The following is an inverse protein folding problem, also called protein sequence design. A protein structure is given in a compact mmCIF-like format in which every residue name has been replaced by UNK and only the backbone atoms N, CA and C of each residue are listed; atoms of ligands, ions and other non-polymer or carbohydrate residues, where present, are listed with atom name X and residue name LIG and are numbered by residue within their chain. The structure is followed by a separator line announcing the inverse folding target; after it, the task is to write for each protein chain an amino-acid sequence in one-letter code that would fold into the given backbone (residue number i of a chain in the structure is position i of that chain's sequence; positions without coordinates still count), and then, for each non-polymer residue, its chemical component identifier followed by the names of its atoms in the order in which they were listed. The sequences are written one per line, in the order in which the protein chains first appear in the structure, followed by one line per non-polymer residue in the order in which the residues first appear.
data_IF_487421876065
#
_entry.id   IF_487421876065
#
_cell.length_a   1.000
_cell.length_b   1.000
_cell.length_c   1.000
_cell.angle_alpha   90.00
_cell.angle_beta   90.00
_cell.angle_gamma   90.00
#
_symmetry.space_group_name_H-M   'P 1'
#
loop_
_entity.id
_entity.type
_entity.pdbx_description
1 polymer ?
#
# COMPACT_ATOMS: atom_id res chain seq x y z
N UNK A 1 2.35 13.49 13.66
CA UNK A 1 1.49 13.12 12.27
C UNK A 1 1.44 13.12 10.98
N UNK A 2 2.63 14.58 10.87
CA UNK A 2 3.18 14.99 9.51
C UNK A 2 3.96 13.96 9.12
N UNK A 3 5.16 13.66 9.67
CA UNK A 3 6.45 12.44 9.49
C UNK A 3 5.36 11.79 8.81
N UNK A 4 4.55 10.88 9.75
CA UNK A 4 4.19 9.36 8.96
C UNK A 4 3.89 9.88 7.68
N UNK A 5 2.59 10.91 7.57
CA UNK A 5 2.15 11.23 6.01
C UNK A 5 3.44 11.70 5.18
N UNK A 6 4.37 11.92 5.51
CA UNK A 6 5.52 12.24 4.35
C UNK A 6 6.42 10.75 4.28
N UNK A 7 6.27 9.95 4.91
CA UNK A 7 6.83 8.51 5.34
C UNK A 7 5.69 7.50 3.92
N UNK A 8 4.47 7.69 4.05
CA UNK A 8 3.85 7.24 3.04
C UNK A 8 3.56 7.78 1.54
N UNK A 9 3.73 8.80 2.03
CA UNK A 9 4.35 9.96 0.54
C UNK A 9 5.66 8.95 -0.30
N UNK A 10 6.73 8.62 0.60
CA UNK A 10 8.09 8.32 0.12
C UNK A 10 8.19 6.77 -0.27
N UNK A 11 7.10 6.23 0.40
CA UNK A 11 6.51 5.00 -0.02
C UNK A 11 5.84 4.76 -1.66
N UNK A 12 4.80 5.77 -1.90
CA UNK A 12 4.18 5.80 -3.20
C UNK A 12 5.27 6.27 -4.29
N UNK A 13 5.63 6.99 -3.86
CA UNK A 13 7.38 7.44 -4.91
C UNK A 13 7.99 6.20 -5.03
N UNK A 14 8.58 5.41 -4.26
CA UNK A 14 8.96 4.09 -4.40
C UNK A 14 8.41 3.43 -5.03
N UNK A 15 6.92 2.88 -5.26
CA UNK A 15 6.49 2.10 -6.33
C UNK A 15 6.24 2.57 -7.72
N UNK A 16 5.82 4.15 -7.68
CA UNK A 16 5.56 4.59 -9.11
C UNK A 16 7.04 4.28 -9.52
N UNK A 17 8.07 4.83 -8.90
CA UNK A 17 9.74 4.44 -9.74
C UNK A 17 9.88 3.26 -10.26
N UNK A 18 9.57 2.09 -9.11
CA UNK A 18 9.75 1.09 -9.32
C UNK A 18 9.08 0.38 -10.65
N UNK A 19 8.01 0.71 -11.29
CA UNK A 19 7.04 0.78 -12.65
C UNK A 19 8.01 1.20 -13.73
N UNK A 20 8.91 2.39 -13.42
CA UNK A 20 9.62 3.11 -14.19
C UNK A 20 11.23 2.53 -14.76
N UNK A 21 11.76 2.33 -14.23
CA UNK A 21 12.95 2.21 -13.76
C UNK A 21 14.02 1.66 -15.20
N UNK A 22 13.24 0.76 -15.68
CA UNK A 22 14.11 0.13 -17.37
C UNK A 22 14.46 1.08 -18.53
N UNK A 23 13.47 2.67 -18.37
CA UNK A 23 12.99 3.08 -19.55
C UNK A 23 13.31 5.01 -19.39
N UNK A 24 13.29 5.41 -18.57
CA UNK A 24 12.87 6.58 -18.05
C UNK A 24 14.69 7.21 -17.51
N UNK A 25 15.02 8.16 -18.53
CA UNK A 25 16.23 9.14 -18.17
C UNK A 25 16.02 9.74 -16.65
N UNK A 26 17.09 9.89 -16.33
CA UNK A 26 17.19 10.29 -14.74
C UNK A 26 16.60 12.02 -14.59
N UNK A 27 16.67 12.93 -15.82
CA UNK A 27 15.76 13.75 -15.40
C UNK A 27 14.12 13.43 -15.43
N UNK A 28 13.66 12.39 -16.80
CA UNK A 28 12.56 12.41 -16.47
C UNK A 28 12.04 11.65 -14.95
N UNK A 29 12.67 11.10 -14.57
CA UNK A 29 12.53 10.46 -13.41
C UNK A 29 12.40 11.42 -12.19
N UNK A 30 13.16 12.44 -12.03
CA UNK A 30 13.57 13.37 -10.82
C UNK A 30 12.03 13.78 -11.14
N UNK A 31 11.33 14.92 -12.29
CA UNK A 31 10.06 15.53 -12.63
C UNK A 31 9.19 14.34 -12.35
N UNK A 32 8.87 13.71 -12.50
CA UNK A 32 7.82 12.23 -12.35
C UNK A 32 7.75 12.11 -10.76
N UNK A 33 8.79 12.37 -9.96
CA UNK A 33 9.27 12.18 -8.44
C UNK A 33 8.54 13.25 -7.91
N UNK A 34 9.33 14.66 -8.43
CA UNK A 34 9.03 16.09 -7.87
C UNK A 34 6.82 15.78 -8.49
N UNK A 35 6.65 15.86 -9.14
CA UNK A 35 4.98 15.69 -9.74
C UNK A 35 4.41 14.78 -9.18
N UNK A 36 4.55 13.57 -8.23
CA UNK A 36 4.19 13.13 -7.65
C UNK A 36 3.91 13.52 -6.07
N UNK A 37 4.82 13.70 -5.64
CA UNK A 37 5.55 13.96 -4.13
C UNK A 37 4.24 15.91 -4.04
N UNK A 38 5.07 16.68 -5.26
CA UNK A 38 4.05 17.72 -5.22
C UNK A 38 2.65 18.15 -5.35
N UNK A 39 2.18 17.82 -6.45
CA UNK A 39 1.11 17.31 -6.65
C UNK A 39 -0.08 15.90 -5.96
N UNK A 40 -0.16 14.95 -6.56
CA UNK A 40 -0.41 13.92 -6.51
C UNK A 40 -0.94 13.39 -4.68
N UNK A 41 0.13 13.00 -3.99
CA UNK A 41 0.00 13.24 -2.84
C UNK A 41 -0.36 14.08 -2.22
N UNK A 42 -0.08 15.32 -1.84
CA UNK A 42 -0.81 16.27 -0.99
C UNK A 42 -2.50 16.21 -1.82
N UNK A 43 -2.89 16.09 -3.02
CA UNK A 43 -4.07 15.87 -3.24
C UNK A 43 -5.11 14.96 -2.43
N UNK A 44 -4.23 13.85 -3.09
CA UNK A 44 -5.06 12.90 -2.10
C UNK A 44 -5.12 12.79 -0.32
N UNK A 45 -4.05 13.29 0.36
CA UNK A 45 -4.45 13.59 1.59
C UNK A 45 -5.23 14.84 1.85
N UNK A 46 -5.64 15.42 1.48
CA UNK A 46 -6.53 16.38 1.21
C UNK A 46 -7.89 16.40 0.78
N UNK A 47 -8.29 15.11 -0.23
CA UNK A 47 -9.49 14.69 -0.50
C UNK A 47 -10.04 13.98 0.66
N UNK A 48 -9.05 12.82 1.64
CA UNK A 48 -9.24 11.97 2.14
C UNK A 48 -9.05 13.16 3.51
N UNK A 49 -9.20 14.03 3.99
CA UNK A 49 -9.00 14.53 5.24
C UNK A 49 -10.72 15.08 5.60
N UNK A 50 -10.74 15.07 7.30
CA UNK A 50 -11.91 15.30 7.67
C UNK A 50 -13.03 16.33 6.61
N UNK A 51 -12.80 17.05 6.49
CA UNK A 51 -13.31 18.33 5.52
C UNK A 51 -13.09 17.76 4.35
N UNK A 52 -12.99 16.59 3.80
CA UNK A 52 -12.46 16.60 2.50
C UNK A 52 -13.74 15.44 1.48
N UNK A 53 -14.04 15.89 -0.06
CA UNK A 53 -15.45 15.23 -0.30
C UNK A 53 -15.36 14.02 -0.18
N UNK A 54 -14.62 12.65 0.03
CA UNK A 54 -14.58 11.35 0.56
C UNK A 54 -14.96 11.01 1.41
N UNK A 55 -14.78 11.93 2.67
CA UNK A 55 -15.22 11.66 4.15
C UNK A 55 -16.92 11.25 4.30
N UNK A 56 -18.12 11.82 3.71
CA UNK A 56 -19.20 11.38 3.32
C UNK A 56 -19.15 9.73 2.93
N UNK A 57 -18.72 9.25 2.26
CA UNK A 57 -18.56 7.85 1.28
C UNK A 57 -17.90 6.76 1.35
N UNK A 58 -17.16 6.66 2.76
CA UNK A 58 -16.18 5.88 2.80
C UNK A 58 -16.32 5.46 4.36
N UNK A 59 -16.02 3.88 4.54
CA UNK A 59 -15.51 3.17 5.95
C UNK A 59 -13.91 3.82 6.34
N UNK A 60 -13.88 4.17 7.18
CA UNK A 60 -12.80 5.04 7.73
C UNK A 60 -10.93 4.05 7.55
N UNK A 61 -10.50 3.88 6.67
CA UNK A 61 -9.47 3.56 5.96
C UNK A 61 -8.68 3.58 7.38
N UNK A 62 -7.97 2.47 7.56
CA UNK A 62 -7.10 2.48 8.94
C UNK A 62 -6.20 3.30 8.60
N UNK A 63 -5.38 4.76 8.55
CA UNK A 63 -4.28 5.41 8.37
C UNK A 63 -4.59 5.62 7.05
N UNK A 64 -5.61 6.27 6.39
CA UNK A 64 -5.10 6.72 4.90
C UNK A 64 -4.15 5.86 4.17
N UNK A 65 -3.73 5.08 4.60
CA UNK A 65 -2.69 4.02 3.59
C UNK A 65 -3.05 3.75 2.51
N UNK A 66 -4.51 2.67 2.21
CA UNK A 66 -5.25 2.64 1.15
C UNK A 66 -5.68 3.19 0.33
N UNK A 67 -5.55 4.50 0.47
CA UNK A 67 -5.61 5.21 -1.05
C UNK A 67 -4.47 5.96 -1.84
N UNK A 68 -3.40 6.33 -1.02
CA UNK A 68 -2.24 6.44 -1.74
C UNK A 68 -1.42 5.67 -2.35
N UNK A 69 -1.45 3.88 -1.76
CA UNK A 69 -0.91 3.22 -2.54
C UNK A 69 -1.84 2.77 -3.84
N UNK A 70 -2.78 2.59 -3.57
CA UNK A 70 -3.66 2.86 -4.99
C UNK A 70 -4.00 3.95 -5.57
N UNK A 71 -3.25 4.92 -5.47
CA UNK A 71 -3.02 6.14 -6.35
C UNK A 71 -1.33 5.39 -6.78
N UNK A 72 -1.06 5.17 -6.32
CA UNK A 72 0.84 5.07 -6.96
C UNK A 72 1.01 3.98 -7.10
N UNK A 73 0.01 3.31 -7.71
CA UNK A 73 -0.34 2.06 -8.72
C UNK A 73 -0.35 2.40 -9.76
N UNK A 74 -1.53 2.72 -9.51
CA UNK A 74 -2.39 3.68 -11.07
C UNK A 74 -1.42 4.36 -11.44
N UNK A 75 -0.79 5.29 -10.18
CA UNK A 75 0.21 6.07 -11.75
C UNK A 75 1.75 5.54 -11.97
N UNK A 76 1.90 4.71 -11.49
CA UNK A 76 3.14 3.42 -12.02
C UNK A 76 2.53 2.64 -13.71
N UNK A 77 1.38 2.59 -13.21
CA UNK A 77 0.57 1.75 -14.43
C UNK A 77 0.81 2.42 -15.32
N UNK A 78 0.21 3.92 -15.39
CA UNK A 78 -0.02 5.08 -16.23
C UNK A 78 1.47 5.33 -17.04
N UNK A 79 2.37 5.36 -16.54
CA UNK A 79 3.81 5.55 -16.55
C UNK A 79 4.50 4.39 -17.23
N UNK A 80 4.00 3.09 -17.06
CA UNK A 80 4.72 1.84 -18.02
C UNK A 80 4.24 2.12 -19.00
N UNK A 81 2.80 2.45 -19.24
CA UNK A 81 1.93 2.49 -20.44
C UNK A 81 2.87 3.38 -21.34
N UNK A 82 2.38 4.67 -20.77
CA UNK A 82 3.54 5.39 -21.37
C UNK A 82 4.82 5.13 -21.86
N UNK A 83 6.08 4.59 -21.06
CA UNK A 83 6.90 4.05 -21.72
C UNK A 83 7.08 3.18 -22.56
N UNK A 84 6.18 1.94 -22.73
CA UNK A 84 5.71 1.04 -23.72
C UNK A 84 6.96 -0.33 -23.55
N UNK A 85 5.86 -1.32 -23.53
CA UNK A 85 6.61 -2.85 -23.33
C UNK A 85 8.55 -3.03 -23.83
N UNK A 86 9.43 -3.10 -22.95
CA UNK A 86 10.50 -3.74 -23.29
C UNK A 86 10.27 -4.62 -24.75
N UNK A 87 11.65 -3.85 -25.38
CA UNK A 87 11.61 -4.66 -27.14
C UNK A 87 12.18 -6.38 -26.62
N UNK A 88 11.75 -7.09 -26.98
CA UNK A 88 11.87 -8.94 -26.48
C UNK A 88 11.40 -9.21 -25.26
N UNK A 89 10.32 -8.34 -24.54
CA UNK A 89 10.29 -9.09 -23.44
C UNK A 89 8.79 -10.15 -23.33
N UNK A 90 8.29 -9.67 -24.04
CA UNK A 90 7.13 -10.50 -25.04
C UNK A 90 6.92 -11.32 -25.98
N UNK A 91 7.13 -12.70 -25.79
CA UNK A 91 7.00 -13.75 -26.90
C UNK A 91 5.78 -13.88 -27.35
N UNK A 92 5.50 -13.87 -28.68
CA UNK A 92 4.60 -14.09 -29.57
C UNK A 92 3.92 -15.33 -29.22
N UNK A 93 4.81 -16.21 -28.84
CA UNK A 93 3.57 -17.54 -28.11
C UNK A 93 3.11 -17.42 -26.99
N UNK A 94 3.22 -16.21 -25.90
CA UNK A 94 2.85 -16.19 -24.86
C UNK A 94 3.25 -17.49 -23.94
N UNK A 95 4.42 -17.56 -23.76
CA UNK A 95 5.20 -18.21 -22.65
C UNK A 95 5.90 -17.51 -21.74
N UNK A 96 5.55 -17.72 -20.35
CA UNK A 96 5.56 -16.73 -19.33
C UNK A 96 6.97 -17.60 -18.73
N UNK A 97 7.87 -16.88 -19.31
CA UNK A 97 9.22 -17.23 -18.72
C UNK A 97 9.77 -16.49 -17.71
N UNK A 98 9.61 -16.59 -16.29
CA UNK A 98 9.53 -15.78 -15.75
C UNK A 98 11.32 -15.93 -15.05
N UNK A 99 12.15 -15.18 -15.17
CA UNK A 99 13.58 -14.97 -14.77
C UNK A 99 14.04 -13.38 -13.86
N UNK A 100 14.22 -13.93 -12.63
CA UNK A 100 14.62 -13.36 -11.69
C UNK A 100 16.07 -12.67 -12.03
N UNK A 101 16.31 -11.26 -12.44
CA UNK A 101 18.03 -11.06 -12.02
C UNK A 101 18.95 -11.45 -11.43
N UNK A 102 18.15 -11.73 -10.04
CA UNK A 102 18.51 -11.79 -9.03
C UNK A 102 17.61 -12.42 -8.11
N UNK A 103 17.60 -13.49 -7.16
CA UNK A 103 16.54 -14.05 -6.27
C UNK A 103 16.63 -13.34 -4.93
N UNK A 104 18.13 -13.24 -4.85
CA UNK A 104 18.39 -12.72 -3.56
C UNK A 104 17.89 -11.11 -3.11
N UNK A 105 17.73 -10.37 -3.95
CA UNK A 105 17.11 -9.32 -4.00
C UNK A 105 15.78 -9.18 -3.34
N UNK A 106 14.91 -10.23 -3.98
CA UNK A 106 13.86 -10.91 -4.19
C UNK A 106 13.37 -11.20 -2.55
N UNK A 107 14.09 -12.32 -2.39
CA UNK A 107 13.71 -12.95 -0.89
C UNK A 107 14.18 -11.94 0.36
N UNK A 108 15.54 -11.00 0.66
CA UNK A 108 15.89 -9.83 0.93
C UNK A 108 14.93 -9.06 1.32
N UNK A 109 14.31 -8.59 0.30
CA UNK A 109 12.58 -7.41 0.79
C UNK A 109 11.89 -8.12 0.86
N UNK A 110 11.52 -9.74 0.49
CA UNK A 110 10.47 -9.82 1.39
C UNK A 110 10.48 -10.42 2.73
N UNK A 111 11.63 -10.68 3.22
CA UNK A 111 11.95 -10.28 4.76
C UNK A 111 11.98 -8.99 5.10
N UNK A 112 12.43 -8.20 4.91
CA UNK A 112 12.23 -6.48 5.28
C UNK A 112 10.76 -6.45 5.63
N UNK A 113 9.99 -6.60 4.81
CA UNK A 113 8.48 -6.30 5.39
C UNK A 113 8.14 -7.59 5.98
N UNK A 114 8.28 -8.73 5.63
CA UNK A 114 7.89 -10.14 6.82
C UNK A 114 8.07 -9.67 8.26
N UNK A 115 9.37 -9.02 8.40
CA UNK A 115 9.88 -9.05 9.77
C UNK A 115 8.84 -8.25 10.91
N UNK A 116 8.32 -6.88 10.18
CA UNK A 116 7.28 -6.14 10.78
C UNK A 116 6.03 -6.65 10.63
N UNK A 117 5.63 -7.32 10.09
CA UNK A 117 4.08 -7.95 9.39
C UNK A 117 4.29 -8.76 10.47
N UNK A 118 4.99 -9.44 10.58
CA UNK A 118 4.73 -10.63 11.90
C UNK A 118 4.77 -10.22 13.30
N UNK A 119 5.29 -8.88 13.56
CA UNK A 119 4.94 -8.11 14.69
C UNK A 119 3.76 -7.55 15.00
N UNK A 120 2.98 -7.13 13.70
CA UNK A 120 1.90 -6.20 13.45
C UNK A 120 0.92 -7.25 13.67
N UNK A 121 0.75 -8.72 13.03
CA UNK A 121 0.30 -9.68 13.25
C UNK A 121 0.26 -10.12 14.22
N UNK A 122 0.69 -10.36 15.05
CA UNK A 122 1.27 -10.70 16.85
C UNK A 122 0.06 -9.64 17.55
N UNK A 123 0.58 -8.17 16.67
CA UNK A 123 -0.55 -7.27 18.15
C UNK A 123 -2.17 -7.35 17.43
N UNK A 124 -2.46 -7.54 15.93
CA UNK A 124 -3.55 -7.65 15.65
C UNK A 124 -4.02 -8.78 15.94
N UNK A 125 -3.67 -9.90 16.10
CA UNK A 125 -4.00 -11.31 16.63
C UNK A 125 -4.44 -11.02 18.31
N UNK A 126 -3.48 -10.48 18.92
CA UNK A 126 -3.72 -10.35 20.30
C UNK A 126 -5.06 -9.26 20.50
N UNK A 127 -5.27 -8.08 19.62
CA UNK A 127 -5.88 -7.20 19.92
C UNK A 127 -7.78 -7.99 19.42
N UNK A 128 -7.67 -8.99 18.62
CA UNK A 128 -9.29 -9.98 18.13
C UNK A 128 -9.04 -10.27 19.34
N UNK A 129 -8.23 -10.70 20.13
CA UNK A 129 -8.55 -11.45 21.01
C UNK A 129 -8.93 -11.42 22.17
N UNK A 130 -8.47 -10.16 22.61
CA UNK A 130 -9.51 -9.19 23.76
C UNK A 130 -10.34 -8.69 23.46
N UNK A 131 -11.33 -8.88 22.42
CA UNK A 131 -12.28 -8.11 21.94
C UNK A 131 -13.00 -9.64 21.93
N UNK A 132 -12.66 -10.36 21.54
CA UNK A 132 -13.62 -12.29 21.57
C UNK A 132 -13.90 -12.67 23.17
N UNK A 133 -12.81 -12.09 24.17
CA UNK A 133 -13.12 -12.11 25.31
C UNK A 133 -13.77 -11.57 26.36
N UNK A 134 -13.93 -9.99 25.36
CA UNK A 134 -14.88 -8.78 25.82
C UNK A 134 -16.49 -9.56 25.70
N UNK A 135 -16.64 -10.21 24.41
CA UNK A 135 -18.03 -10.72 23.83
C UNK A 135 -17.98 -11.78 24.78
N UNK A 136 -17.17 -12.68 25.48
CA UNK A 136 -17.78 -13.59 25.77
C UNK A 136 -18.45 -13.28 27.15
N UNK A 137 -17.70 -12.42 27.86
CA UNK A 137 -18.21 -11.95 29.25
C UNK A 137 -19.11 -11.39 29.57
N UNK A 138 -19.53 -10.67 28.77
CA UNK A 138 -21.23 -10.35 27.69
C UNK A 138 -21.93 -11.17 27.60
N UNK A 139 -21.77 -12.44 27.13
CA UNK A 139 -22.66 -13.35 26.66
C UNK A 139 -22.79 -14.05 28.29
N UNK A 140 -21.86 -14.91 29.04
CA UNK A 140 -21.54 -15.10 29.91
C UNK A 140 -22.97 -14.37 31.01
N UNK A 141 -22.83 -13.12 30.82
CA UNK A 141 -23.30 -12.42 31.55
C UNK A 141 -24.81 -12.20 31.22
N UNK A 142 -24.97 -12.40 30.00
CA UNK A 142 -26.30 -12.49 29.06
C UNK A 142 -26.95 -13.97 29.90
N UNK A 143 -26.28 -14.74 29.65
CA UNK A 143 -27.01 -16.12 29.71
C UNK A 143 -27.39 -16.28 31.38
N UNK A 144 -26.60 -15.56 32.32
CA UNK A 144 -26.74 -16.16 33.86
C UNK A 144 -28.02 -14.77 33.82
N UNK A 145 -28.17 -13.81 33.22
CA UNK A 145 -29.77 -13.14 33.73
C UNK A 145 -30.91 -14.04 33.43
N UNK A 146 -30.90 -14.51 31.93
CA UNK A 146 -32.01 -15.29 31.77
C UNK A 146 -32.26 -16.84 31.86
N UNK A 147 -31.39 -17.19 32.64
CA UNK A 147 -31.47 -18.62 33.70
C UNK A 147 -31.94 -18.22 35.22
N UNK A 148 -32.69 -17.31 35.32
CA UNK A 148 -33.67 -16.88 35.99
C UNK A 148 -35.21 -17.17 35.91
#
# INVERSE_FOLDING_TARGET
MRVFKATLSCIGVSIVSGGAVERLKFLDWVVLVLFYSGFVSPAIVHWTNKDGCFNKITSKDLGRAGFIFYSADVAGLIVTIVSKPRKYRFDLNNNLNFWAFSSIYVTFSAIMDKSNLINLLHKFRDQQQLILQQLKVQMDFVVLQLDI
#
